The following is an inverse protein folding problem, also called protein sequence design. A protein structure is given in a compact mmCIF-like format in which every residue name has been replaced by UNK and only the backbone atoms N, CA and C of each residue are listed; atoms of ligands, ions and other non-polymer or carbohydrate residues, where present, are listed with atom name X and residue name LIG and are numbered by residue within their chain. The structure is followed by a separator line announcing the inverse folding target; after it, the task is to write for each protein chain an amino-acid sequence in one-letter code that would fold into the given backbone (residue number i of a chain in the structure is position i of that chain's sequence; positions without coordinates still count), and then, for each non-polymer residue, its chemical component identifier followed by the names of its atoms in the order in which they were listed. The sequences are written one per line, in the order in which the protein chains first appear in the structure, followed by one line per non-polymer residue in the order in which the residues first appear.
data_IF_841482782339
#
_entry.id   IF_841482782339
#
_cell.length_a   1.000
_cell.length_b   1.000
_cell.length_c   1.000
_cell.angle_alpha   90.00
_cell.angle_beta   90.00
_cell.angle_gamma   90.00
#
_symmetry.space_group_name_H-M   'P 1'
#
loop_
_entity.id
_entity.type
_entity.pdbx_description
1 polymer ?
#
# COMPACT_ATOMS: atom_id res chain seq x y z
N UNK A 1 1.42 -4.86 -16.20
CA UNK A 1 1.12 -4.17 -14.68
C UNK A 1 0.94 -4.54 -13.28
N UNK A 2 0.33 -5.97 -13.47
CA UNK A 2 -0.07 -6.80 -12.46
C UNK A 2 1.03 -7.42 -11.54
N UNK A 3 1.90 -8.28 -12.50
CA UNK A 3 3.51 -8.87 -12.47
C UNK A 3 4.46 -7.94 -11.93
N UNK A 4 4.13 -6.35 -12.22
CA UNK A 4 5.18 -5.72 -11.50
C UNK A 4 4.68 -4.83 -10.08
N UNK A 5 4.01 -5.25 -9.54
CA UNK A 5 2.95 -4.96 -8.70
C UNK A 5 3.51 -6.23 -7.71
N UNK A 6 3.42 -7.35 -8.02
CA UNK A 6 3.99 -8.60 -7.33
C UNK A 6 5.45 -8.75 -7.07
N UNK A 7 6.35 -8.00 -8.18
CA UNK A 7 7.83 -7.97 -8.01
C UNK A 7 8.22 -6.90 -7.00
N UNK A 8 7.97 -5.66 -7.24
CA UNK A 8 7.58 -4.34 -6.22
C UNK A 8 7.34 -4.88 -4.93
N UNK A 9 6.20 -5.46 -4.78
CA UNK A 9 5.90 -6.15 -3.64
C UNK A 9 6.89 -6.98 -2.34
N UNK A 10 7.35 -7.70 -3.57
CA UNK A 10 8.82 -8.94 -3.72
C UNK A 10 10.03 -7.83 -2.66
N UNK A 11 10.13 -7.15 -4.00
CA UNK A 11 11.79 -6.21 -3.75
C UNK A 11 11.41 -5.32 -2.81
N UNK A 12 10.62 -4.85 -2.52
CA UNK A 12 10.68 -3.65 -1.36
C UNK A 12 10.02 -4.29 -0.07
N UNK A 13 9.55 -4.90 -0.37
CA UNK A 13 8.66 -5.47 1.31
C UNK A 13 9.07 -6.97 1.87
N UNK A 14 9.42 -7.38 0.55
CA UNK A 14 10.05 -9.03 0.83
C UNK A 14 8.45 -10.37 1.40
N UNK A 15 7.20 -9.27 0.89
CA UNK A 15 5.98 -10.27 0.73
C UNK A 15 6.21 -11.19 -0.71
N UNK A 16 6.19 -12.07 -0.76
CA UNK A 16 5.55 -13.24 -1.95
C UNK A 16 4.20 -12.81 -2.62
N UNK A 17 3.20 -12.20 -1.86
CA UNK A 17 2.09 -12.78 -2.70
C UNK A 17 1.38 -10.90 -1.19
N UNK A 18 0.38 -10.35 -1.72
CA UNK A 18 -0.51 -9.96 -1.06
C UNK A 18 -1.69 -10.25 -0.37
N UNK A 19 -2.41 -9.96 0.80
CA UNK A 19 -2.96 -10.54 1.35
C UNK A 19 -4.43 -10.32 0.78
N UNK A 20 -5.50 -11.06 0.82
CA UNK A 20 -6.76 -11.50 0.64
C UNK A 20 -7.24 -9.27 0.41
N UNK A 21 -8.15 -9.21 -0.42
CA UNK A 21 -8.20 -7.66 -0.88
C UNK A 21 -6.94 -6.48 -1.01
N UNK A 22 -6.05 -6.98 -1.08
CA UNK A 22 -5.21 -5.63 -0.85
C UNK A 22 -4.69 -5.56 -2.59
N UNK A 23 -4.39 -6.60 -4.02
CA UNK A 23 -4.07 -6.43 -4.65
C UNK A 23 -4.87 -5.68 -5.22
N UNK A 24 -6.27 -5.56 -5.25
CA UNK A 24 -7.28 -5.19 -6.20
C UNK A 24 -7.74 -3.37 -5.32
N UNK A 25 -7.18 -3.19 -4.35
CA UNK A 25 -7.28 -2.05 -3.44
C UNK A 25 -6.15 -1.30 -4.51
N UNK A 26 -4.51 -2.25 -4.24
CA UNK A 26 -3.30 -1.44 -4.70
C UNK A 26 -3.19 -1.34 -6.61
N UNK A 27 -3.98 -2.08 -7.18
CA UNK A 27 -4.22 -1.66 -9.00
C UNK A 27 -5.06 -0.87 -9.06
N UNK A 28 -6.22 -0.95 -8.05
CA UNK A 28 -7.25 0.54 -8.28
C UNK A 28 -6.33 1.55 -7.99
N UNK A 29 -5.72 1.50 -6.96
CA UNK A 29 -5.14 3.40 -6.39
C UNK A 29 -3.90 3.52 -7.23
N UNK A 30 -3.22 2.57 -7.87
CA UNK A 30 -2.30 2.71 -8.97
C UNK A 30 -2.43 3.45 -9.84
N UNK A 31 -3.86 2.91 -10.80
CA UNK A 31 -4.49 3.67 -11.29
C UNK A 31 -5.31 5.28 -11.33
N UNK A 32 -4.85 5.53 -10.28
CA UNK A 32 -5.22 6.72 -9.68
C UNK A 32 -6.93 6.84 -9.23
N UNK A 33 -7.51 5.75 -9.30
CA UNK A 33 -8.73 5.63 -8.63
C UNK A 33 -8.65 6.07 -6.78
N UNK A 34 -9.83 6.20 -6.76
CA UNK A 34 -9.80 6.64 -5.07
C UNK A 34 -10.83 5.49 -4.71
N UNK A 35 -10.39 5.31 -3.20
CA UNK A 35 -10.80 4.34 -2.45
C UNK A 35 -10.94 4.09 -0.74
N UNK A 36 -12.30 3.63 -0.32
CA UNK A 36 -12.50 3.71 1.07
C UNK A 36 -12.24 2.27 1.62
N UNK A 37 -11.25 1.91 2.46
CA UNK A 37 -10.96 0.80 2.92
C UNK A 37 -11.19 0.26 4.23
N UNK A 38 -11.95 -0.67 4.11
CA UNK A 38 -11.91 -1.01 5.48
C UNK A 38 -11.61 -2.48 6.03
N UNK A 39 -10.66 -2.47 6.93
CA UNK A 39 -9.86 -3.24 7.09
C UNK A 39 -9.41 -3.81 8.47
N UNK A 40 -9.50 -4.70 9.28
CA UNK A 40 -9.11 -5.10 10.53
C UNK A 40 -7.50 -4.48 10.46
N UNK A 41 -7.26 -4.42 12.50
CA UNK A 41 -5.83 -3.94 12.45
C UNK A 41 -5.04 -4.81 12.30
N UNK A 42 -3.99 -4.80 11.52
CA UNK A 42 -2.93 -5.92 11.03
C UNK A 42 -3.23 -6.65 10.18
N UNK A 43 -4.04 -5.96 9.40
CA UNK A 43 -4.37 -6.57 7.76
C UNK A 43 -3.60 -6.07 7.21
N UNK A 44 -2.44 -5.19 7.36
CA UNK A 44 -1.43 -4.51 6.15
C UNK A 44 -2.14 -3.54 5.39
N UNK A 45 -3.22 -2.62 6.00
CA UNK A 45 -3.58 -1.52 5.19
C UNK A 45 -2.55 -0.14 4.97
N UNK A 46 -0.89 -0.39 5.59
CA UNK A 46 -0.17 0.52 4.63
C UNK A 46 -0.02 0.01 3.47
N UNK A 47 -0.05 -1.38 3.28
CA UNK A 47 0.95 -1.40 2.11
C UNK A 47 0.05 -0.77 0.46
N UNK A 48 -1.71 -0.79 0.96
CA UNK A 48 -2.81 -0.28 0.13
C UNK A 48 -2.57 1.27 -0.41
N UNK A 49 -1.29 1.55 0.36
CA UNK A 49 -0.77 3.21 0.19
C UNK A 49 0.90 2.85 -0.03
N UNK A 50 1.27 2.40 0.52
CA UNK A 50 2.41 2.50 0.16
C UNK A 50 2.91 2.12 -1.44
N UNK A 51 2.53 0.76 -1.48
CA UNK A 51 2.71 0.24 -3.08
C UNK A 51 2.52 1.07 -4.16
N UNK A 52 1.59 1.60 -3.98
CA UNK A 52 0.89 2.36 -5.29
C UNK A 52 2.16 3.82 -5.53
N UNK A 53 2.92 3.85 -4.02
CA UNK A 53 2.70 5.35 -4.35
C UNK A 53 4.54 4.97 -5.07
N UNK A 54 5.05 3.95 -4.56
CA UNK A 54 6.72 3.45 -5.34
C UNK A 54 6.26 3.05 -7.16
N UNK A 55 5.01 2.52 -6.66
CA UNK A 55 4.42 2.38 -8.66
C UNK A 55 4.34 3.02 -9.29
N UNK A 56 4.32 4.69 -8.91
CA UNK A 56 4.00 5.58 -9.66
C UNK A 56 5.18 6.42 -9.58
N UNK A 57 6.11 5.83 -9.09
CA UNK A 57 7.65 6.79 -9.41
C UNK A 57 7.06 8.44 -8.68
N UNK A 58 6.60 8.10 -7.38
CA UNK A 58 5.87 10.12 -6.75
C UNK A 58 6.02 9.71 -5.57
N UNK A 59 5.95 10.94 -4.85
CA UNK A 59 5.46 11.12 -3.23
C UNK A 59 3.81 10.68 -2.79
N UNK A 60 4.03 9.73 -1.84
CA UNK A 60 2.54 9.63 -1.48
C UNK A 60 2.69 10.25 -0.15
N UNK A 61 1.58 11.78 0.06
CA UNK A 61 1.36 12.23 1.45
C UNK A 61 0.17 11.15 2.14
N UNK A 62 1.00 11.15 3.42
CA UNK A 62 -0.06 10.04 4.69
C UNK A 62 -0.45 11.06 5.70
N UNK A 63 -1.58 11.17 6.16
CA UNK A 63 -1.87 11.92 7.23
C UNK A 63 -2.10 11.01 8.32
N UNK A 64 -1.88 11.30 9.10
CA UNK A 64 -2.02 10.23 10.14
C UNK A 64 -2.27 11.47 11.76
N UNK A 65 -3.82 11.19 12.18
CA UNK A 65 -3.74 11.83 13.62
C UNK A 65 -2.81 11.92 14.99
N UNK A 66 -2.06 10.87 14.66
CA UNK A 66 -0.97 10.27 15.76
C UNK A 66 0.37 10.29 15.79
N UNK A 67 1.17 11.28 16.14
CA UNK A 67 2.26 11.49 16.12
C UNK A 67 3.20 9.95 16.26
N UNK A 68 3.00 9.33 17.28
CA UNK A 68 3.09 8.00 17.94
C UNK A 68 3.16 7.01 16.79
N UNK A 69 1.96 6.76 16.54
CA UNK A 69 1.49 5.81 14.95
C UNK A 69 2.59 5.98 13.41
N UNK A 70 2.76 7.04 13.56
CA UNK A 70 3.71 8.11 12.28
C UNK A 70 5.34 7.53 12.51
N UNK A 71 5.78 7.86 14.28
CA UNK A 71 6.96 6.86 14.45
C UNK A 71 7.20 5.18 14.38
N UNK A 72 5.91 5.03 14.19
CA UNK A 72 6.03 2.94 14.01
C UNK A 72 6.28 3.12 12.67
N UNK A 73 5.71 3.83 11.65
CA UNK A 73 5.74 3.59 10.38
C UNK A 73 7.04 4.24 9.20
N UNK A 74 7.94 4.69 10.60
CA UNK A 74 9.31 5.80 9.69
C UNK A 74 10.43 5.23 10.16
#
# INVERSE_FOLDING_TARGET
MSDDLDRLLLDRFGFREFRPGQKAIVEHVTRGGDALVVMPTGAGKSLCFQVPALARGGCALVVSPLIALMKDQV
#
